data_IF_689039228154
#
_entry.id   IF_689039228154
#
_cell.length_a   1.000
_cell.length_b   1.000
_cell.length_c   1.000
_cell.angle_alpha   90.00
_cell.angle_beta   90.00
_cell.angle_gamma   90.00
#
_symmetry.space_group_name_H-M   'P 1'
#
loop_
_entity.id
_entity.type
_entity.pdbx_description
1 polymer ?
#
# COMPACT_ATOMS: atom_id res chain seq x y z
N UNK A 1 -2.22 24.88 34.29
CA UNK A 1 -3.57 25.11 32.77
C UNK A 1 -4.95 25.32 33.61
N UNK A 2 -5.83 26.33 33.79
CA UNK A 2 -6.80 25.83 34.04
C UNK A 2 -7.24 24.52 33.51
N UNK A 3 -8.69 24.09 34.16
CA UNK A 3 -9.61 23.08 34.16
C UNK A 3 -10.20 22.79 32.71
N UNK A 4 -10.84 24.35 32.37
CA UNK A 4 -11.39 24.95 30.89
C UNK A 4 -10.36 24.63 29.97
N UNK A 5 -9.25 25.50 30.04
CA UNK A 5 -8.35 24.95 28.82
C UNK A 5 -7.58 23.62 29.07
N UNK A 6 -7.41 22.57 29.58
CA UNK A 6 -7.22 21.61 29.07
C UNK A 6 -8.19 20.84 28.78
N UNK A 7 -9.55 20.85 29.43
CA UNK A 7 -10.73 20.02 28.50
C UNK A 7 -10.53 20.34 27.12
N UNK A 8 -10.46 21.66 26.15
CA UNK A 8 -10.88 22.12 24.84
C UNK A 8 -9.27 21.44 24.47
N UNK A 9 -8.49 21.55 25.32
CA UNK A 9 -7.23 20.65 25.07
C UNK A 9 -7.21 18.99 24.36
N UNK A 10 -8.68 18.61 25.16
CA UNK A 10 -8.55 17.13 25.30
C UNK A 10 -8.89 16.70 24.25
N UNK A 11 -10.27 18.14 23.96
CA UNK A 11 -11.57 17.57 22.66
C UNK A 11 -10.68 17.82 21.17
N UNK A 12 -9.65 18.93 21.51
CA UNK A 12 -8.83 18.70 19.99
C UNK A 12 -8.13 17.71 19.90
N UNK A 13 -7.04 16.89 21.08
CA UNK A 13 -6.93 16.10 21.08
C UNK A 13 -7.59 14.68 20.51
N UNK A 14 -8.61 14.49 21.17
CA UNK A 14 -9.46 13.56 20.75
C UNK A 14 -10.11 13.50 18.78
N UNK A 15 -10.13 14.76 18.63
CA UNK A 15 -10.70 15.43 17.17
C UNK A 15 -9.40 14.93 16.26
N UNK A 16 -8.32 14.91 16.58
CA UNK A 16 -6.93 14.78 15.96
C UNK A 16 -6.96 13.12 15.74
N UNK A 17 -7.20 12.57 17.04
CA UNK A 17 -7.03 11.20 16.99
C UNK A 17 -8.14 10.66 15.94
N UNK A 18 -9.17 10.71 15.85
CA UNK A 18 -10.22 10.03 15.46
C UNK A 18 -10.26 10.52 13.50
N UNK A 19 -9.36 11.44 13.41
CA UNK A 19 -9.16 12.18 12.33
C UNK A 19 -7.98 10.87 11.71
N UNK A 20 -6.66 10.84 12.36
CA UNK A 20 -5.78 9.80 12.31
C UNK A 20 -6.29 8.79 12.15
N UNK A 21 -7.16 8.18 12.96
CA UNK A 21 -7.71 6.95 12.53
C UNK A 21 -8.21 6.88 11.48
N UNK A 22 -8.61 7.88 10.87
CA UNK A 22 -9.54 7.73 9.54
C UNK A 22 -8.68 7.29 8.83
N UNK A 23 -7.31 8.61 8.86
CA UNK A 23 -6.37 8.40 7.79
C UNK A 23 -5.95 6.83 7.59
N UNK A 24 -5.68 6.54 8.78
CA UNK A 24 -5.11 5.17 8.57
C UNK A 24 -6.21 3.86 8.39
N UNK A 25 -7.34 4.06 8.57
CA UNK A 25 -8.32 3.14 7.82
C UNK A 25 -7.95 3.35 6.12
N UNK A 26 -8.10 4.40 5.52
CA UNK A 26 -7.98 5.12 4.44
C UNK A 26 -6.73 4.31 3.50
N UNK A 27 -5.96 4.66 3.84
CA UNK A 27 -4.31 4.05 3.98
C UNK A 27 -4.68 1.90 3.47
N UNK A 28 -5.46 1.66 4.37
CA UNK A 28 -5.38 0.57 4.66
C UNK A 28 -6.24 -0.47 3.54
N UNK A 29 -7.70 0.54 3.45
CA UNK A 29 -8.19 0.31 2.05
C UNK A 29 -7.60 0.57 0.89
N UNK A 30 -6.41 1.53 0.58
CA UNK A 30 -6.06 1.86 -0.83
C UNK A 30 -4.74 0.47 -0.85
N UNK A 31 -3.90 0.05 0.37
CA UNK A 31 -3.33 -0.69 0.26
C UNK A 31 -4.34 -2.49 -0.20
N UNK A 32 -5.47 -2.58 0.25
CA UNK A 32 -6.08 -4.00 -0.37
C UNK A 32 -6.73 -3.92 -1.74
N UNK A 33 -7.07 -2.26 -2.10
CA UNK A 33 -6.77 -2.01 -3.49
C UNK A 33 -5.94 -2.58 -4.59
N UNK A 34 -4.65 -2.25 -4.08
CA UNK A 34 -3.38 -2.38 -4.39
C UNK A 34 -3.28 -4.07 -4.54
N UNK A 35 -3.46 -4.57 -3.39
CA UNK A 35 -3.16 -6.07 -3.24
C UNK A 35 -4.18 -6.93 -4.48
N UNK A 36 -5.16 -6.38 -4.40
CA UNK A 36 -6.24 -6.63 -5.40
C UNK A 36 -5.73 -7.04 -7.09
N UNK A 37 -5.34 -5.62 -7.01
CA UNK A 37 -4.70 -5.61 -8.54
C UNK A 37 -3.65 -6.08 -8.76
N UNK A 38 -2.61 -6.50 -7.67
CA UNK A 38 -1.90 -7.26 -8.01
C UNK A 38 -2.07 -8.66 -8.23
N UNK A 39 -3.38 -9.44 -7.52
CA UNK A 39 -3.91 -10.75 -7.99
C UNK A 39 -4.48 -10.67 -9.54
N UNK A 40 -4.98 -9.53 -9.71
CA UNK A 40 -5.47 -9.14 -10.60
C UNK A 40 -4.25 -9.46 -11.60
N UNK A 41 -2.94 -8.65 -12.34
CA UNK A 41 -1.59 -8.86 -12.74
C UNK A 41 -1.59 -10.09 -13.00
N UNK A 42 -1.27 -10.82 -11.78
CA UNK A 42 -0.56 -12.39 -11.68
C UNK A 42 -1.27 -13.36 -12.25
N UNK A 43 -2.65 -13.53 -12.12
CA UNK A 43 -3.30 -13.79 -13.14
C UNK A 43 -3.60 -13.63 -14.47
N UNK A 44 -3.00 -12.71 -14.78
CA UNK A 44 -3.47 -12.02 -16.86
C UNK A 44 -1.87 -12.70 -16.96
N UNK A 45 -0.53 -12.93 -15.55
CA UNK A 45 0.72 -13.33 -16.05
C UNK A 45 0.06 -14.72 -16.57
N UNK A 46 -0.62 -15.77 -15.63
CA UNK A 46 -0.86 -16.98 -15.60
C UNK A 46 -1.31 -17.27 -16.93
N UNK A 47 -2.73 -16.35 -17.47
CA UNK A 47 -3.41 -16.35 -18.40
C UNK A 47 -2.92 -15.98 -20.11
N UNK A 48 -1.01 -15.48 -19.81
CA UNK A 48 -0.40 -15.63 -21.15
C UNK A 48 -0.33 -16.98 -21.62
N UNK A 49 -0.13 -17.12 -22.75
CA UNK A 49 0.26 -17.88 -23.42
C UNK A 49 1.61 -18.34 -23.84
N UNK A 50 2.40 -19.25 -23.53
CA UNK A 50 3.36 -19.20 -23.72
C UNK A 50 3.43 -19.96 -24.89
N UNK A 51 4.64 -19.46 -25.69
CA UNK A 51 4.36 -19.80 -27.41
C UNK A 51 5.39 -21.21 -26.81
N UNK A 52 4.42 -22.44 -27.98
CA UNK A 52 5.45 -23.96 -28.20
C UNK A 52 5.84 -23.59 -29.54
N UNK A 53 7.71 -23.98 -29.56
CA UNK A 53 8.08 -24.46 -30.83
C UNK A 53 7.74 -25.24 -31.62
N UNK A 54 6.86 -26.67 -30.95
CA UNK A 54 6.06 -27.33 -31.87
C UNK A 54 4.67 -27.03 -32.68
N UNK A 55 3.96 -25.82 -32.44
CA UNK A 55 2.91 -24.79 -32.92
C UNK A 55 3.30 -24.39 -34.15
N UNK A 56 4.44 -23.88 -34.23
CA UNK A 56 5.52 -22.87 -35.19
C UNK A 56 6.96 -23.91 -35.54
N UNK A 57 6.33 -24.67 -36.70
CA UNK A 57 7.76 -25.57 -37.06
C UNK A 57 8.24 -25.17 -37.95
N UNK A 58 9.46 -25.29 -37.96
CA UNK A 58 9.93 -24.84 -38.93
C UNK A 58 10.04 -25.77 -40.82
N UNK A 59 9.28 -25.35 -41.86
CA UNK A 59 8.84 -25.98 -43.11
C UNK A 59 9.38 -25.96 -43.89
N UNK A 60 10.15 -24.11 -43.62
CA UNK A 60 11.16 -23.78 -44.65
C UNK A 60 12.30 -23.39 -44.31
N UNK A 61 13.76 -24.42 -44.47
CA UNK A 61 15.01 -23.44 -43.67
C UNK A 61 15.29 -21.95 -44.15
N UNK A 62 15.40 -21.86 -45.03
CA UNK A 62 15.17 -21.16 -46.48
C UNK A 62 14.49 -19.71 -46.11
N UNK A 63 13.27 -19.96 -45.84
CA UNK A 63 12.27 -18.71 -46.01
C UNK A 63 11.83 -18.49 -44.02
N UNK A 64 11.60 -19.44 -43.09
CA UNK A 64 11.16 -19.27 -42.13
C UNK A 64 11.95 -19.73 -40.65
N UNK A 65 13.53 -19.80 -41.12
CA UNK A 65 14.45 -19.92 -40.04
C UNK A 65 15.49 -19.14 -40.84
N UNK A 66 15.58 -17.78 -40.93
CA UNK A 66 16.62 -17.01 -41.54
C UNK A 66 17.71 -16.70 -41.08
N UNK A 67 17.94 -17.17 -39.83
CA UNK A 67 19.10 -17.15 -39.02
C UNK A 67 19.87 -18.85 -38.85
N UNK A 68 18.96 -19.71 -39.01
CA UNK A 68 19.79 -20.83 -39.18
C UNK A 68 19.98 -21.23 -37.66
N UNK A 69 19.26 -20.68 -36.63
CA UNK A 69 19.31 -21.70 -35.41
C UNK A 69 18.40 -22.65 -35.24
N UNK A 70 17.82 -22.93 -35.90
CA UNK A 70 16.14 -24.37 -35.95
C UNK A 70 15.19 -23.71 -35.51
N UNK A 71 14.83 -22.65 -34.77
CA UNK A 71 13.62 -22.05 -34.65
C UNK A 71 12.88 -21.21 -35.82
N UNK A 72 11.83 -21.19 -35.74
CA UNK A 72 10.89 -20.78 -37.00
C UNK A 72 10.73 -19.02 -36.64
N UNK A 73 10.86 -18.64 -37.55
CA UNK A 73 10.56 -16.74 -37.59
C UNK A 73 9.57 -16.41 -36.84
N UNK A 74 8.48 -17.35 -37.04
CA UNK A 74 7.30 -16.95 -36.53
C UNK A 74 7.52 -17.17 -34.64
N UNK A 75 8.00 -18.60 -34.41
CA UNK A 75 7.70 -18.77 -32.83
C UNK A 75 8.94 -17.47 -32.25
N UNK A 76 10.02 -17.06 -32.80
CA UNK A 76 10.94 -16.08 -32.39
C UNK A 76 9.94 -14.88 -31.85
N UNK A 77 9.12 -14.31 -33.01
CA UNK A 77 8.06 -13.46 -32.97
C UNK A 77 6.77 -13.57 -31.89
N UNK A 78 6.72 -15.06 -32.02
CA UNK A 78 5.60 -15.06 -30.63
C UNK A 78 6.44 -14.70 -29.74
N UNK A 79 8.09 -15.26 -29.33
CA UNK A 79 8.39 -14.85 -28.13
C UNK A 79 8.50 -13.64 -27.97
N UNK A 80 8.80 -12.84 -28.88
CA UNK A 80 8.98 -11.58 -28.56
C UNK A 80 8.14 -10.83 -28.19
N UNK A 81 6.58 -11.16 -28.73
CA UNK A 81 5.13 -10.38 -28.13
C UNK A 81 5.34 -11.15 -26.77
N UNK A 82 4.78 -12.64 -26.22
CA UNK A 82 4.98 -13.31 -24.91
C UNK A 82 6.03 -12.25 -23.78
N UNK A 83 7.27 -12.32 -24.68
CA UNK A 83 8.13 -11.61 -23.73
C UNK A 83 7.88 -9.92 -23.14
N UNK A 84 7.29 -9.25 -24.13
CA UNK A 84 6.79 -7.61 -24.32
C UNK A 84 5.75 -7.56 -23.68
N UNK A 85 4.74 -8.22 -23.41
CA UNK A 85 3.42 -8.58 -22.39
C UNK A 85 3.55 -9.10 -21.09
N UNK A 86 4.75 -9.88 -20.90
CA UNK A 86 5.16 -10.22 -19.55
C UNK A 86 6.18 -8.92 -18.93
N UNK A 87 6.47 -8.67 -19.73
CA UNK A 87 7.28 -7.29 -19.28
C UNK A 87 6.50 -6.08 -18.49
N UNK A 88 5.87 -6.07 -19.69
CA UNK A 88 4.81 -4.58 -19.21
C UNK A 88 3.45 -5.08 -17.58
N UNK A 89 3.26 -6.18 -17.77
CA UNK A 89 2.42 -6.56 -16.66
C UNK A 89 3.62 -6.31 -15.01
N UNK A 90 4.76 -7.25 -15.21
CA UNK A 90 5.34 -7.04 -14.51
C UNK A 90 6.28 -5.73 -13.90
N UNK A 91 6.47 -4.43 -14.96
CA UNK A 91 6.39 -3.27 -14.59
C UNK A 91 5.35 -2.88 -13.72
N UNK A 92 4.24 -3.32 -14.09
CA UNK A 92 2.74 -2.40 -13.32
C UNK A 92 2.91 -3.07 -12.24
N UNK A 93 3.38 -4.18 -12.23
CA UNK A 93 3.22 -5.43 -10.75
C UNK A 93 4.31 -4.26 -9.23
N UNK A 94 5.34 -3.86 -10.38
CA UNK A 94 6.68 -3.33 -9.99
C UNK A 94 5.99 -1.84 -9.04
N UNK A 95 5.11 -1.26 -9.98
CA UNK A 95 5.10 0.19 -9.62
C UNK A 95 3.90 0.09 -8.77
N UNK A 96 2.95 -0.86 -8.04
CA UNK A 96 1.97 -1.17 -7.20
C UNK A 96 2.69 -1.42 -6.30
N UNK A 97 4.21 -2.25 -6.18
CA UNK A 97 4.73 -2.29 -5.24
C UNK A 97 5.56 -1.46 -4.58
N UNK A 98 5.73 -0.29 -5.37
CA UNK A 98 6.54 0.86 -4.84
C UNK A 98 5.52 1.76 -3.90
N UNK A 99 4.01 1.39 -4.72
CA UNK A 99 3.06 2.43 -4.05
C UNK A 99 2.55 1.94 -2.94
N UNK A 100 2.54 0.47 -2.65
CA UNK A 100 2.30 -0.18 -1.33
C UNK A 100 3.17 0.16 -0.12
N UNK A 101 4.61 0.12 -0.74
CA UNK A 101 5.43 0.48 0.07
C UNK A 101 5.55 1.96 0.61
N UNK A 102 5.16 2.98 -0.49
CA UNK A 102 4.70 4.53 0.01
C UNK A 102 3.50 4.50 1.05
N UNK A 103 2.73 4.00 0.70
CA UNK A 103 1.71 3.61 1.93
C UNK A 103 1.83 2.89 3.12
N UNK A 104 2.79 2.19 3.32
CA UNK A 104 3.50 1.18 4.39
C UNK A 104 3.99 2.86 5.52
N UNK A 105 5.12 3.01 4.73
CA UNK A 105 5.60 4.66 5.16
C UNK A 105 4.42 5.45 5.69
N UNK A 106 3.34 5.85 4.75
CA UNK A 106 2.85 6.84 5.35
C UNK A 106 2.06 5.97 6.48
N UNK A 107 1.81 5.09 6.77
CA UNK A 107 0.98 4.10 7.59
C UNK A 107 1.85 4.15 9.07
N UNK A 108 3.26 4.11 8.73
CA UNK A 108 3.84 4.05 9.78
C UNK A 108 3.89 5.68 10.45
N UNK A 109 3.94 6.52 9.90
CA UNK A 109 3.72 7.82 10.04
C UNK A 109 3.14 8.04 10.34
N UNK A 110 1.77 7.98 10.36
CA UNK A 110 0.20 8.09 11.29
C UNK A 110 0.17 7.50 12.20
N UNK A 111 0.78 5.97 12.41
CA UNK A 111 0.67 5.38 14.02
C UNK A 111 1.76 6.14 15.06
N UNK A 112 2.69 6.53 14.47
CA UNK A 112 3.53 7.39 15.34
C UNK A 112 2.95 8.72 15.96
N UNK A 113 2.30 9.42 15.14
CA UNK A 113 1.55 10.35 15.12
C UNK A 113 0.60 9.96 16.28
N UNK A 114 -0.22 8.89 15.92
CA UNK A 114 -1.55 8.58 16.76
C UNK A 114 -0.99 7.96 18.05
N UNK A 115 -0.33 7.51 17.95
CA UNK A 115 0.97 7.17 19.57
C UNK A 115 1.39 8.73 20.33
N UNK A 116 1.67 9.64 19.75
CA UNK A 116 1.70 10.59 20.67
C UNK A 116 0.79 11.63 20.88
N UNK A 117 -0.62 11.42 19.63
CA UNK A 117 -1.65 12.15 20.44
C UNK A 117 -1.78 11.42 21.89
N UNK A 118 -1.85 9.72 21.64
CA UNK A 118 -2.66 9.31 22.85
C UNK A 118 -1.59 9.70 23.89
N UNK A 119 -0.54 9.73 23.88
CA UNK A 119 0.61 9.69 25.21
C UNK A 119 -0.36 11.32 25.72
N UNK A 120 -0.28 12.22 24.89
CA UNK A 120 -0.77 13.97 25.16
C UNK A 120 -1.88 13.78 25.44
N UNK A 121 -3.09 12.82 24.98
CA UNK A 121 -4.16 12.60 25.70
C UNK A 121 -4.29 12.23 27.29
N UNK A 122 -3.46 11.33 27.23
CA UNK A 122 -3.11 10.68 28.47
C UNK A 122 -2.62 12.01 29.77
N UNK A 123 -1.35 12.65 29.34
CA UNK A 123 -0.93 13.51 30.16
C UNK A 123 -2.11 14.73 30.57
N UNK A 124 -2.87 15.28 29.51
CA UNK A 124 -4.10 15.97 29.78
C UNK A 124 -4.98 14.99 30.59
N UNK A 125 -5.60 14.28 30.41
CA UNK A 125 -6.10 13.58 31.61
C UNK A 125 -5.77 13.59 32.61
N UNK A 126 -4.59 13.10 33.22
CA UNK A 126 -3.78 13.08 34.48
C UNK A 126 -3.39 14.95 34.78
N UNK A 127 -3.73 15.53 33.87
CA UNK A 127 -3.59 17.28 34.53
C UNK A 127 -5.21 17.53 34.91
N UNK A 128 -6.03 17.04 34.26
CA UNK A 128 -7.81 16.83 34.55
C UNK A 128 -8.26 16.42 35.38
N UNK A 129 -7.40 15.36 36.01
CA UNK A 129 -7.93 14.51 37.43
C UNK A 129 -7.05 15.82 38.07
N UNK A 130 -5.73 15.77 38.48
CA UNK A 130 -5.47 16.09 39.21
C UNK A 130 -5.95 17.85 39.73
N UNK A 131 -6.35 18.84 38.59
CA UNK A 131 -7.11 19.75 38.66
C UNK A 131 -8.36 19.59 39.29
N UNK A 132 -8.80 18.73 39.22
CA UNK A 132 -10.19 18.10 39.76
C UNK A 132 -10.49 18.20 41.00
N UNK A 133 -8.96 17.21 41.55
CA UNK A 133 -8.83 16.48 42.80
C UNK A 133 -8.56 17.93 43.73
N UNK A 134 -7.51 19.21 42.88
CA UNK A 134 -7.06 20.32 44.17
C UNK A 134 -8.45 21.20 43.94
N UNK A 135 -9.39 21.06 43.45
CA UNK A 135 -10.68 22.08 43.36
C UNK A 135 -11.76 21.21 44.39
N UNK A 136 -11.58 20.10 43.88
CA UNK A 136 -12.31 19.53 45.30
C UNK A 136 -11.92 19.45 47.01
N UNK A 137 -10.25 19.46 47.09
CA UNK A 137 -9.61 20.02 48.11
C UNK A 137 -10.12 20.94 49.27
N UNK A 138 -9.96 21.99 47.79
CA UNK A 138 -10.47 23.57 48.20
C UNK A 138 -11.02 23.57 48.61
N UNK A 139 -13.05 23.51 48.26
CA UNK A 139 -13.95 23.57 48.73
C UNK A 139 -14.26 22.32 50.16
N UNK A 140 -13.23 21.56 50.28
CA UNK A 140 -13.56 20.53 51.91
C UNK A 140 -12.76 21.70 53.06
N UNK A 141 -11.60 22.62 52.57
CA UNK A 141 -11.15 23.07 53.67
C UNK A 141 -11.47 24.42 53.76
#
# INVERSE_FOLDING_TARGET
MGLAASQARLLTLNARKSDLEFQGQQVNQQRTVLSDKTETFYQQILALDVPNAAEYPVNDAETNDSDGDGLSNEYEAALVSYSAEYNIINADIELIHEQDRALETTLKNIDTQHSAVQTEIDSVKKIIDKNIELTYKAFQS
#
